data_IF_409501218478
#
_entry.id   IF_409501218478
#
_cell.length_a   1.000
_cell.length_b   1.000
_cell.length_c   1.000
_cell.angle_alpha   90.00
_cell.angle_beta   90.00
_cell.angle_gamma   90.00
#
_symmetry.space_group_name_H-M   'P 1'
#
loop_
_entity.id
_entity.type
_entity.pdbx_description
1 polymer ?
#
# COMPACT_ATOMS: atom_id res chain seq x y z
N UNK A 1 24.29 -7.23 -4.88
CA UNK A 1 23.22 -7.12 -4.76
C UNK A 1 22.56 -6.28 -3.80
N UNK A 2 21.51 -5.67 -4.32
CA UNK A 2 20.90 -4.00 -3.95
C UNK A 2 20.40 -4.18 -2.52
N UNK A 3 20.38 -3.70 -1.90
CA UNK A 3 19.12 -3.76 -0.52
C UNK A 3 18.29 -3.26 -0.95
N UNK A 4 17.10 -3.49 -0.89
CA UNK A 4 15.90 -2.60 -0.95
C UNK A 4 15.75 -1.42 -0.11
N UNK A 5 15.73 -0.07 -0.99
CA UNK A 5 15.23 0.95 -0.21
C UNK A 5 14.37 1.08 0.15
N UNK A 6 13.90 1.80 1.09
CA UNK A 6 12.48 2.07 1.73
C UNK A 6 11.86 2.46 0.99
N UNK A 7 12.35 3.77 -0.22
CA UNK A 7 11.51 4.30 -1.43
C UNK A 7 11.49 3.70 -2.30
N UNK A 8 11.51 2.83 -2.55
CA UNK A 8 11.09 1.67 -3.38
C UNK A 8 9.97 1.07 -2.53
N UNK A 9 9.82 0.83 -2.05
CA UNK A 9 8.57 0.09 -1.35
C UNK A 9 7.07 1.05 -1.00
N UNK A 10 7.63 1.88 -0.89
CA UNK A 10 6.69 3.32 -0.38
C UNK A 10 6.10 3.58 -1.83
N UNK A 11 7.02 3.52 -2.73
CA UNK A 11 6.72 3.93 -4.72
C UNK A 11 6.13 2.98 -5.06
N UNK A 12 6.20 1.71 -4.44
CA UNK A 12 5.32 0.32 -5.40
C UNK A 12 3.78 0.77 -4.16
N UNK A 13 3.75 1.05 -2.57
CA UNK A 13 2.64 1.33 -2.16
C UNK A 13 1.51 2.29 -3.08
N UNK A 14 2.22 3.52 -3.42
CA UNK A 14 1.36 5.30 -4.13
C UNK A 14 1.20 4.15 -5.40
N UNK A 15 1.76 3.42 -6.01
CA UNK A 15 1.13 3.06 -7.20
C UNK A 15 0.28 2.13 -7.48
N UNK A 16 -0.01 1.35 -5.71
CA UNK A 16 -1.27 0.90 -5.32
C UNK A 16 -2.21 1.85 -5.39
N UNK A 17 -2.13 2.57 -4.88
CA UNK A 17 -3.27 3.69 -4.14
C UNK A 17 -3.59 4.09 -5.62
N UNK A 18 -2.72 4.46 -6.43
CA UNK A 18 -3.51 5.05 -7.89
C UNK A 18 -3.89 3.90 -8.63
N UNK A 19 -3.50 2.41 -8.60
CA UNK A 19 -4.83 2.00 -9.36
C UNK A 19 -5.93 1.41 -8.24
N UNK A 20 -6.47 1.72 -7.08
CA UNK A 20 -6.88 1.38 -6.20
C UNK A 20 -8.09 2.57 -7.01
N UNK A 21 -7.70 3.84 -7.24
CA UNK A 21 -8.14 5.11 -7.82
C UNK A 21 -8.79 4.79 -8.94
N UNK A 22 -8.27 4.31 -9.46
CA UNK A 22 -8.53 4.02 -11.42
C UNK A 22 -9.45 2.75 -11.27
N UNK A 23 -9.50 1.90 -10.35
CA UNK A 23 -10.93 0.34 -10.17
C UNK A 23 -11.90 1.38 -9.51
N UNK A 24 -12.00 2.50 -8.73
CA UNK A 24 -12.87 3.04 -7.83
C UNK A 24 -13.31 3.95 -9.28
N UNK A 25 -12.62 4.39 -10.44
CA UNK A 25 -13.20 5.19 -11.52
C UNK A 25 -14.06 4.12 -12.23
N UNK A 26 -13.26 3.11 -12.21
CA UNK A 26 -14.06 2.17 -13.43
C UNK A 26 -15.06 1.60 -12.46
N UNK A 27 -15.45 1.46 -11.38
CA UNK A 27 -16.80 1.08 -10.95
C UNK A 27 -17.92 2.00 -11.24
N UNK A 28 -17.64 3.55 -10.98
CA UNK A 28 -18.91 4.43 -11.40
C UNK A 28 -19.04 3.91 -12.81
N UNK A 29 -18.48 3.85 -13.49
CA UNK A 29 -18.53 3.26 -15.03
C UNK A 29 -18.49 2.14 -15.64
N UNK A 30 -19.26 1.41 -14.99
CA UNK A 30 -19.33 0.25 -14.67
C UNK A 30 -20.42 -0.68 -13.84
N UNK A 31 -21.90 -0.31 -13.79
CA UNK A 31 -22.21 -0.67 -12.74
C UNK A 31 -22.80 -1.92 -12.63
N UNK A 32 -22.39 -2.87 -13.75
CA UNK A 32 -22.34 -4.54 -13.31
C UNK A 32 -22.22 -5.00 -12.45
N UNK A 33 -20.75 -4.71 -12.90
CA UNK A 33 -19.34 -4.93 -11.74
C UNK A 33 -19.03 -3.90 -10.58
N UNK A 34 -19.46 -2.58 -10.56
CA UNK A 34 -19.01 -1.68 -9.59
C UNK A 34 -18.77 -2.16 -8.21
N UNK A 35 -19.81 -3.05 -7.84
CA UNK A 35 -19.47 -3.89 -6.15
C UNK A 35 -17.85 -4.42 -5.96
N UNK A 36 -18.11 -5.15 -6.56
CA UNK A 36 -17.12 -6.15 -7.15
C UNK A 36 -15.40 -5.43 -7.40
N UNK A 37 -15.31 -4.13 -8.11
CA UNK A 37 -14.50 -3.34 -8.37
C UNK A 37 -14.25 -2.44 -7.08
N UNK A 38 -15.17 -2.44 -6.56
CA UNK A 38 -15.21 -1.29 -5.24
C UNK A 38 -14.45 -2.46 -4.09
N UNK A 39 -14.93 -3.68 -4.41
CA UNK A 39 -14.36 -4.56 -3.08
C UNK A 39 -12.75 -4.88 -3.51
N UNK A 40 -12.20 -4.92 -4.44
CA UNK A 40 -11.15 -5.26 -5.07
C UNK A 40 -10.07 -4.19 -4.82
N UNK A 41 -10.72 -2.94 -5.14
CA UNK A 41 -10.14 -1.43 -4.59
C UNK A 41 -9.77 -1.72 -3.42
N UNK A 42 -10.61 -1.96 -2.43
CA UNK A 42 -10.22 -1.82 -0.98
C UNK A 42 -9.17 -2.61 -0.53
N UNK A 43 -9.25 -3.60 -0.76
CA UNK A 43 -7.78 -4.67 -0.57
C UNK A 43 -6.61 -4.28 -1.39
N UNK A 44 -6.84 -3.58 -2.53
CA UNK A 44 -5.54 -2.81 -3.25
C UNK A 44 -4.97 -2.02 -2.32
N UNK A 45 -6.06 -1.25 -2.09
CA UNK A 45 -5.71 -0.36 -0.75
C UNK A 45 -5.67 -0.40 0.51
N UNK A 46 -5.71 -1.20 0.83
CA UNK A 46 -5.26 -2.43 2.57
C UNK A 46 -4.05 -2.66 2.08
N UNK A 47 -3.71 -3.65 1.08
CA UNK A 47 -2.15 -3.95 0.57
C UNK A 47 -1.12 -2.92 0.68
N UNK A 48 -1.54 -1.44 -0.23
CA UNK A 48 -0.58 -0.56 -0.22
C UNK A 48 -0.28 0.14 1.57
N UNK A 49 -1.50 0.07 1.99
CA UNK A 49 -1.23 0.61 3.70
C UNK A 49 -0.25 -0.56 4.73
N UNK A 50 -0.31 -1.88 4.32
CA UNK A 50 0.15 -2.38 5.12
C UNK A 50 1.65 -2.56 4.53
N UNK A 51 1.90 -2.07 3.31
CA UNK A 51 3.32 -1.83 2.55
C UNK A 51 4.03 -0.55 3.11
N UNK A 52 3.21 0.27 3.48
CA UNK A 52 3.80 1.44 4.11
C UNK A 52 4.21 1.20 6.03
N UNK A 53 3.39 0.47 6.33
CA UNK A 53 2.97 0.05 7.98
C UNK A 53 4.94 -0.83 7.99
N UNK A 54 5.33 -1.75 6.69
CA UNK A 54 6.29 -2.64 6.97
C UNK A 54 7.44 -1.83 6.96
N UNK A 55 7.48 -0.97 6.20
CA UNK A 55 8.56 -0.01 5.62
C UNK A 55 8.72 1.28 7.15
N UNK A 56 7.39 1.67 7.83
CA UNK A 56 7.55 2.34 9.16
C UNK A 56 8.10 1.75 9.94
N UNK A 57 7.80 0.17 10.63
CA UNK A 57 8.19 -0.94 11.32
C UNK A 57 9.81 -1.29 11.35
N UNK A 58 10.21 -1.72 10.22
CA UNK A 58 11.54 -2.16 9.16
C UNK A 58 12.66 -0.40 9.91
N UNK A 59 11.96 0.62 9.10
CA UNK A 59 12.79 1.66 9.54
C UNK A 59 12.92 1.97 11.05
N UNK A 60 11.93 2.67 11.89
CA UNK A 60 12.44 2.63 13.17
C UNK A 60 13.18 1.15 14.16
N UNK A 61 13.09 -0.24 13.57
CA UNK A 61 13.83 -1.20 14.10
C UNK A 61 15.60 -0.66 13.46
N UNK A 62 15.62 -0.19 12.20
CA UNK A 62 16.73 -0.24 11.89
C UNK A 62 17.55 0.73 12.50
N UNK A 63 17.37 2.01 12.42
CA UNK A 63 17.60 3.31 13.35
C UNK A 63 17.69 3.18 14.71
N UNK A 64 17.63 1.67 15.35
CA UNK A 64 17.79 1.60 16.84
C UNK A 64 16.46 2.26 17.36
N UNK A 65 15.82 2.79 17.22
CA UNK A 65 14.53 3.25 18.22
C UNK A 65 13.79 1.77 18.25
N UNK A 66 14.38 0.88 19.23
CA UNK A 66 13.54 0.14 19.29
C UNK A 66 12.78 0.26 20.25
N UNK A 67 11.10 0.02 20.23
CA UNK A 67 10.73 0.46 21.42
C UNK A 67 10.28 -0.22 22.74
N UNK A 68 11.53 -1.70 22.09
CA UNK A 68 11.20 -3.04 23.73
C UNK A 68 12.26 -2.26 24.26
N UNK A 69 13.52 -1.51 24.30
CA UNK A 69 14.69 -1.09 24.75
C UNK A 69 14.77 0.34 25.45
N UNK A 70 13.52 1.18 24.91
CA UNK A 70 13.08 2.45 25.38
C UNK A 70 13.05 2.10 26.61
#
# INVERSE_FOLDING_TARGET
MYPMHPSAILHEAQQLYDVSDRLDSLAERHPLVSEALIAISGSVRNTATVLEVLVATKIGLLSGLDPANA
#
